data_IF_056484655985
#
_entry.id   IF_056484655985
#
_cell.length_a   1.000
_cell.length_b   1.000
_cell.length_c   1.000
_cell.angle_alpha   90.00
_cell.angle_beta   90.00
_cell.angle_gamma   90.00
#
_symmetry.space_group_name_H-M   'P 1'
#
loop_
_entity.id
_entity.type
_entity.pdbx_description
1 polymer ?
#
# COMPACT_ATOMS: atom_id res chain seq x y z
N UNK A 1 -11.60 5.50 -10.42
CA UNK A 1 -10.66 6.43 -10.10
C UNK A 1 -10.24 6.20 -8.27
N UNK A 2 -11.32 7.53 -7.86
CA UNK A 2 -11.78 7.24 -6.16
C UNK A 2 -11.70 5.23 -5.74
N UNK A 3 -13.00 4.57 -6.62
CA UNK A 3 -13.31 3.50 -6.52
C UNK A 3 -12.35 2.71 -6.59
N UNK A 4 -11.26 3.02 -7.08
CA UNK A 4 -10.20 1.74 -7.32
C UNK A 4 -9.27 1.91 -6.48
N UNK A 5 -8.96 3.55 -5.52
CA UNK A 5 -8.34 3.38 -4.49
C UNK A 5 -9.16 2.53 -3.06
N UNK A 6 -10.92 2.96 -3.03
CA UNK A 6 -11.81 2.13 -2.20
C UNK A 6 -11.71 0.48 -2.18
N UNK A 7 -10.99 0.00 -3.77
CA UNK A 7 -11.24 -1.83 -3.57
C UNK A 7 -9.04 -1.64 -3.27
N UNK A 8 -8.30 -0.84 -3.32
CA UNK A 8 -7.06 -1.04 -2.87
C UNK A 8 -7.15 -0.66 -0.90
N UNK A 9 -8.18 -0.41 -0.40
CA UNK A 9 -8.29 -0.11 0.57
C UNK A 9 -9.16 -1.77 1.34
N UNK A 10 -9.69 -2.06 0.33
CA UNK A 10 -10.56 -3.30 0.95
C UNK A 10 -9.26 -4.90 0.69
N UNK A 11 -8.49 -4.24 0.20
CA UNK A 11 -7.05 -5.10 0.31
C UNK A 11 -6.21 -5.18 1.19
N UNK A 12 -5.16 -3.60 1.37
CA UNK A 12 -4.42 -3.67 1.90
C UNK A 12 -4.51 -2.87 3.53
N UNK A 13 -5.41 -2.86 3.91
CA UNK A 13 -6.37 -2.54 5.35
C UNK A 13 -6.24 -3.62 6.37
N UNK A 14 -6.98 -5.22 5.43
CA UNK A 14 -6.70 -6.10 6.20
C UNK A 14 -5.83 -6.54 6.45
N UNK A 15 -4.68 -6.62 5.10
CA UNK A 15 -3.15 -7.31 5.74
C UNK A 15 -2.38 -6.39 6.60
N UNK A 16 -2.58 -4.54 6.59
CA UNK A 16 -1.89 -4.10 7.45
C UNK A 16 -2.63 -4.34 8.64
N UNK A 17 -3.71 -4.93 9.18
CA UNK A 17 -4.24 -5.57 10.32
C UNK A 17 -3.79 -6.39 11.11
N UNK A 18 -3.45 -7.99 9.69
CA UNK A 18 -2.98 -9.24 10.00
C UNK A 18 -1.19 -8.99 10.66
N UNK A 19 -0.72 -8.14 9.74
CA UNK A 19 0.71 -7.75 10.40
C UNK A 19 0.89 -7.02 11.89
N UNK A 20 0.25 -5.88 11.86
CA UNK A 20 0.11 -4.70 13.12
C UNK A 20 -0.34 -4.63 13.84
N UNK A 21 -1.34 -5.82 14.02
CA UNK A 21 -2.25 -5.89 15.49
C UNK A 21 -1.52 -5.87 16.18
N UNK A 22 -0.44 -6.50 16.54
CA UNK A 22 0.30 -6.81 17.57
C UNK A 22 1.50 -5.35 17.98
N UNK A 23 1.52 -4.42 17.29
CA UNK A 23 2.30 -3.50 17.48
C UNK A 23 1.56 -2.37 17.66
N UNK A 24 -0.01 -2.43 17.05
CA UNK A 24 -1.16 -1.13 17.49
C UNK A 24 -2.31 -1.13 17.73
N UNK A 25 -3.38 -1.03 18.02
CA UNK A 25 -4.75 -0.93 17.82
C UNK A 25 -4.85 -1.33 16.61
N UNK A 26 -6.39 -1.35 16.58
CA UNK A 26 -6.98 -1.69 14.74
C UNK A 26 -7.28 -0.02 14.48
N UNK A 27 -7.99 0.68 15.16
CA UNK A 27 -8.19 2.20 14.34
C UNK A 27 -7.39 2.58 13.85
N UNK A 28 -6.30 3.22 14.75
CA UNK A 28 -4.77 3.61 14.40
C UNK A 28 -4.45 3.30 12.98
N UNK A 29 -3.90 1.81 12.64
CA UNK A 29 -3.70 0.73 11.67
C UNK A 29 -4.71 1.55 10.68
N UNK A 30 -6.07 1.30 10.65
CA UNK A 30 -6.79 1.53 9.88
C UNK A 30 -6.23 2.71 9.22
N UNK A 31 -6.63 3.99 9.98
CA UNK A 31 -6.80 5.13 9.78
C UNK A 31 -5.34 5.47 9.11
N UNK A 32 -3.78 5.01 9.41
CA UNK A 32 -2.61 5.43 8.74
C UNK A 32 -2.32 4.86 7.79
N UNK A 33 -3.25 3.49 7.43
CA UNK A 33 -3.11 2.75 6.53
C UNK A 33 -3.48 3.18 5.34
N UNK A 34 -5.12 3.81 5.63
CA UNK A 34 -5.72 4.37 4.73
C UNK A 34 -5.18 6.08 4.15
N UNK A 35 -4.42 6.79 5.25
CA UNK A 35 -3.67 7.67 4.56
C UNK A 35 -2.28 7.74 3.76
N UNK A 36 -1.59 6.06 3.86
CA UNK A 36 -0.66 5.91 3.36
C UNK A 36 -0.82 5.56 1.67
N UNK A 37 -1.87 4.76 1.46
CA UNK A 37 -2.14 4.32 0.63
C UNK A 37 -3.02 5.77 -0.19
N UNK A 38 -3.54 6.52 0.38
CA UNK A 38 -4.19 7.93 -0.40
C UNK A 38 -3.31 8.79 -0.67
N UNK A 39 -2.19 8.68 -0.13
CA UNK A 39 -0.61 9.49 -0.24
C UNK A 39 0.13 8.68 -1.86
N UNK A 40 -0.11 7.93 -1.94
CA UNK A 40 0.91 6.74 -2.65
C UNK A 40 0.31 6.46 -4.05
N UNK A 41 -1.17 6.44 -4.08
CA UNK A 41 -2.09 6.03 -5.30
C UNK A 41 -2.20 6.90 -5.86
N UNK A 42 -2.62 8.42 -5.76
CA UNK A 42 -2.85 9.46 -6.60
C UNK A 42 -1.32 9.69 -7.52
N UNK A 43 0.10 9.71 -6.76
CA UNK A 43 1.46 9.47 -7.16
C UNK A 43 1.29 8.41 -8.46
N UNK A 44 0.76 7.26 -7.77
CA UNK A 44 1.09 6.00 -8.98
C UNK A 44 -0.08 6.44 -10.22
N UNK A 45 -1.13 6.92 -9.83
CA UNK A 45 -1.94 6.83 -11.03
C UNK A 45 -1.39 7.87 -11.57
N UNK A 46 -1.43 9.50 -11.44
CA UNK A 46 -0.80 10.50 -11.71
C UNK A 46 0.19 10.11 -13.27
N UNK A 47 1.26 9.60 -12.44
CA UNK A 47 2.34 8.81 -13.02
C UNK A 47 2.27 7.91 -14.53
N UNK A 48 1.51 7.14 -13.94
CA UNK A 48 0.77 6.03 -15.30
C UNK A 48 0.24 6.94 -16.48
N UNK A 49 -0.59 7.81 -15.88
CA UNK A 49 -1.34 8.58 -17.19
C UNK A 49 -0.76 9.72 -17.53
N UNK A 50 0.00 10.40 -17.05
CA UNK A 50 0.75 11.44 -17.71
C UNK A 50 2.30 11.26 -18.48
N UNK A 51 2.73 9.82 -17.96
CA UNK A 51 4.44 9.93 -18.28
C UNK A 51 4.44 8.66 -18.68
N UNK A 52 3.15 7.80 -19.12
CA UNK A 52 3.06 6.25 -19.77
C UNK A 52 4.34 5.54 -18.72
N UNK A 53 4.73 5.75 -17.36
CA UNK A 53 6.05 5.08 -16.86
C UNK A 53 5.70 3.69 -16.85
N UNK A 54 6.76 2.87 -16.85
CA UNK A 54 6.64 1.19 -16.03
C UNK A 54 6.35 1.50 -15.05
N UNK A 55 4.75 0.92 -15.49
CA UNK A 55 3.78 0.42 -13.74
C UNK A 55 4.69 -0.35 -12.72
N UNK A 56 5.18 -1.62 -13.57
CA UNK A 56 5.85 -2.38 -12.43
C UNK A 56 7.40 -1.45 -11.62
N UNK A 57 7.81 -1.11 -12.38
CA UNK A 57 8.64 -0.10 -11.53
C UNK A 57 8.14 1.01 -10.67
N UNK A 58 7.22 1.95 -11.30
CA UNK A 58 6.08 3.09 -10.13
C UNK A 58 5.66 2.15 -8.40
N UNK A 59 5.10 0.69 -9.04
CA UNK A 59 4.60 -0.01 -8.25
C UNK A 59 5.71 -0.34 -6.95
N UNK A 60 7.19 -0.55 -7.61
CA UNK A 60 8.14 -1.18 -6.60
C UNK A 60 8.97 0.22 -5.95
N UNK A 61 8.92 1.45 -6.42
CA UNK A 61 9.24 2.70 -5.71
C UNK A 61 7.73 2.52 -4.22
N UNK A 62 7.01 2.68 -4.73
CA UNK A 62 5.58 2.64 -3.98
C UNK A 62 5.54 1.74 -3.09
N UNK A 63 6.20 0.58 -2.91
CA UNK A 63 6.19 -0.72 -2.33
C UNK A 63 7.29 -0.03 -1.03
N UNK A 64 8.42 -0.01 -1.63
CA UNK A 64 9.36 1.08 -0.64
C UNK A 64 8.77 2.25 -0.15
N UNK A 65 8.26 3.18 -0.53
CA UNK A 65 7.82 4.31 -0.04
C UNK A 65 6.77 3.82 1.15
N UNK A 66 5.93 2.89 0.82
CA UNK A 66 5.02 2.53 1.65
C UNK A 66 5.76 1.62 3.12
N UNK A 67 6.54 0.70 2.95
CA UNK A 67 7.42 0.06 3.12
C UNK A 67 8.12 0.88 4.82
N UNK A 68 8.54 2.17 3.81
CA UNK A 68 9.04 3.67 4.74
C UNK A 68 8.21 3.87 6.23
N UNK A 69 6.68 4.38 5.37
CA UNK A 69 6.18 4.74 5.93
C UNK A 69 5.91 3.80 7.61
N UNK A 70 5.48 2.11 7.20
CA UNK A 70 5.05 1.22 7.97
C UNK A 70 6.35 1.59 9.38
N UNK A 71 7.61 1.24 8.68
CA UNK A 71 8.65 1.47 9.85
C UNK A 71 8.80 2.48 10.51
N UNK A 72 8.43 3.72 10.06
CA UNK A 72 8.20 5.04 10.82
C UNK A 72 6.88 4.88 12.09
N UNK A 73 6.02 4.60 11.56
CA UNK A 73 4.86 4.87 12.30
C UNK A 73 4.35 4.11 13.37
N UNK A 74 4.82 2.27 13.09
CA UNK A 74 4.79 1.30 14.09
C UNK A 74 5.84 0.53 14.68
N UNK A 75 7.15 1.37 14.76
CA UNK A 75 8.70 1.06 15.11
C UNK A 75 8.87 -0.59 14.77
N UNK A 76 8.54 -1.10 13.45
CA UNK A 76 9.03 -2.71 13.17
C UNK A 76 10.04 -3.10 12.65
N UNK A 77 10.68 -3.94 12.34
CA UNK A 77 11.69 -4.22 11.56
C UNK A 77 12.14 -4.17 10.60
N UNK A 78 13.31 -4.11 9.95
CA UNK A 78 13.01 -3.40 8.07
C UNK A 78 12.63 -5.18 7.19
N UNK A 79 13.00 -5.55 7.86
CA UNK A 79 12.51 -6.85 6.76
C UNK A 79 11.66 -7.24 7.19
N UNK A 80 10.15 -6.85 8.29
CA UNK A 80 9.23 -6.97 8.39
C UNK A 80 8.35 -5.83 7.89
N UNK A 81 8.97 -4.59 7.94
CA UNK A 81 7.96 -3.71 6.98
C UNK A 81 8.49 -3.51 5.47
N UNK A 82 9.30 -4.19 4.95
CA UNK A 82 9.16 -4.85 3.54
C UNK A 82 8.68 -5.25 3.27
N UNK A 83 8.34 -6.87 3.86
CA UNK A 83 7.53 -7.79 3.60
C UNK A 83 5.74 -7.37 3.59
N UNK A 84 5.85 -6.46 4.40
CA UNK A 84 4.22 -6.02 4.49
C UNK A 84 4.18 -4.42 3.48
N UNK A 85 4.63 -3.74 2.96
CA UNK A 85 4.81 -3.39 1.88
C UNK A 85 4.53 -3.71 0.66
N UNK A 86 5.73 -4.80 0.26
CA UNK A 86 5.50 -5.55 -1.05
C UNK A 86 4.56 -6.40 -0.95
N UNK A 87 4.01 -7.23 0.03
CA UNK A 87 3.06 -7.40 0.30
C UNK A 87 1.44 -6.99 0.27
N UNK A 88 1.65 -5.71 0.45
CA UNK A 88 -0.15 -5.10 0.43
C UNK A 88 0.20 -4.72 -1.59
N UNK A 89 1.14 -4.42 -2.07
CA UNK A 89 1.25 -3.92 -3.31
C UNK A 89 1.30 -4.64 -4.43
N UNK A 90 1.95 -6.21 -3.96
CA UNK A 90 2.05 -6.94 -4.90
C UNK A 90 0.55 -8.30 -5.07
N UNK A 91 0.03 -7.84 -3.50
CA UNK A 91 -1.59 -8.25 -4.17
C UNK A 91 -2.69 -7.56 -4.51
N UNK A 92 -2.38 -6.02 -4.22
CA UNK A 92 -3.43 -5.04 -4.69
C UNK A 92 -3.11 -4.87 -6.36
N UNK A 93 -1.83 -5.10 -6.92
CA UNK A 93 -1.39 -4.96 -8.01
C UNK A 93 -1.87 -6.39 -8.75
N UNK A 94 -1.47 -7.60 -8.46
CA UNK A 94 -2.04 -8.38 -9.05
C UNK A 94 -3.24 -8.59 -9.23
N UNK A 95 -4.44 -8.43 -8.19
CA UNK A 95 -6.10 -8.09 -8.49
C UNK A 95 -6.38 -6.87 -9.58
N UNK A 96 -5.52 -5.99 -9.23
CA UNK A 96 -5.67 -4.68 -10.23
C UNK A 96 -5.22 -5.44 -11.77
N UNK A 97 -4.83 -6.53 -11.64
CA UNK A 97 -4.33 -6.96 -13.62
C UNK A 97 -5.25 -7.92 -13.70
N UNK A 98 -5.88 -8.86 -12.73
CA UNK A 98 -6.95 -9.21 -12.63
C UNK A 98 -8.20 -8.81 -13.10
N UNK A 99 -8.42 -7.47 -13.24
CA UNK A 99 -9.36 -6.83 -13.36
C UNK A 99 -10.23 -6.54 -12.41
N UNK A 100 -9.65 -6.87 -11.15
CA UNK A 100 -10.54 -7.01 -9.97
C UNK A 100 -10.34 -5.86 -9.04
N UNK A 101 -9.28 -5.11 -8.82
CA UNK A 101 -9.00 -3.76 -9.04
C UNK A 101 -9.26 -2.55 -9.80
#
# INVERSE_FOLDING_TARGET
>A
MWIDLLKTWLIELPILLLFLHKYDRPVPILLLGALISASTWPFLVYYRTQIGGNIVLLELVVAFVESFWVRFLWNTSWPLSLLIGFTCNAISFGLGWLGWV
#
